data_IF_519828365102
#
_entry.id   IF_519828365102
#
_cell.length_a   1.000
_cell.length_b   1.000
_cell.length_c   1.000
_cell.angle_alpha   90.00
_cell.angle_beta   90.00
_cell.angle_gamma   90.00
#
_symmetry.space_group_name_H-M   'P 1'
#
loop_
_entity.id
_entity.type
_entity.pdbx_description
1 polymer ?
#
# COMPACT_ATOMS: atom_id res chain seq x y z
N UNK A 1 -5.38 -21.57 29.62
CA UNK A 1 -5.85 -23.00 30.66
C UNK A 1 -4.48 -23.05 31.34
N UNK A 2 -4.80 -24.02 32.70
CA UNK A 2 -3.65 -24.12 33.45
C UNK A 2 -3.58 -25.68 33.77
N UNK A 3 -2.27 -26.21 33.91
CA UNK A 3 -2.31 -27.34 34.46
C UNK A 3 -3.11 -27.80 35.69
N UNK A 4 -3.52 -29.11 35.58
CA UNK A 4 -4.66 -29.63 36.54
C UNK A 4 -4.47 -31.07 36.31
N UNK A 5 -3.39 -31.42 37.48
CA UNK A 5 -2.87 -33.15 37.68
C UNK A 5 -2.05 -33.57 35.92
N UNK A 6 -1.25 -32.96 35.55
CA UNK A 6 -0.33 -33.12 34.18
C UNK A 6 -1.56 -32.53 33.07
N UNK A 7 -2.41 -32.30 32.91
CA UNK A 7 -3.60 -32.06 31.90
C UNK A 7 -4.24 -30.40 31.49
N UNK A 8 -3.64 -30.18 30.56
CA UNK A 8 -4.30 -28.54 30.57
C UNK A 8 -5.65 -28.20 30.04
N UNK A 9 -6.24 -27.76 31.57
CA UNK A 9 -7.68 -27.43 31.70
C UNK A 9 -7.80 -25.90 30.83
N UNK A 10 -9.02 -25.92 30.27
CA UNK A 10 -9.46 -24.37 30.04
C UNK A 10 -10.22 -23.94 31.35
N UNK A 11 -9.88 -22.44 31.53
CA UNK A 11 -10.32 -21.76 32.20
C UNK A 11 -10.94 -20.91 31.91
N UNK A 12 -10.63 -19.70 31.00
CA UNK A 12 -11.42 -18.61 30.17
C UNK A 12 -11.35 -18.92 28.67
N UNK A 13 -12.22 -18.38 27.83
CA UNK A 13 -12.06 -18.53 26.28
C UNK A 13 -12.64 -17.18 25.78
N UNK A 14 -11.40 -16.30 25.19
CA UNK A 14 -11.27 -15.07 25.04
C UNK A 14 -11.59 -14.75 23.46
N UNK A 15 -12.57 -14.04 22.68
CA UNK A 15 -12.97 -13.97 21.63
C UNK A 15 -13.30 -12.52 21.46
N UNK A 16 -12.55 -12.00 20.51
CA UNK A 16 -12.83 -10.44 20.08
C UNK A 16 -12.96 -10.27 18.09
N UNK A 17 -13.47 -9.45 17.78
CA UNK A 17 -13.83 -9.17 16.46
C UNK A 17 -11.91 -7.50 16.27
N UNK A 18 -11.04 -8.19 15.24
CA UNK A 18 -10.06 -7.15 15.32
C UNK A 18 -10.68 -5.85 14.46
N UNK A 19 -10.27 -5.01 14.66
CA UNK A 19 -10.35 -3.43 13.98
C UNK A 19 -9.99 -3.71 12.21
N UNK A 20 -11.08 -2.97 12.22
CA UNK A 20 -10.65 -2.84 10.18
C UNK A 20 -8.67 -2.29 9.99
N UNK A 21 -8.17 -1.48 10.89
CA UNK A 21 -6.88 -1.32 10.62
C UNK A 21 -6.13 -2.85 10.79
N UNK A 22 -6.06 -3.89 12.06
CA UNK A 22 -5.55 -5.16 12.02
C UNK A 22 -6.06 -6.22 11.09
N UNK A 23 -7.48 -6.22 10.84
CA UNK A 23 -7.68 -7.37 9.85
C UNK A 23 -7.13 -6.43 8.07
N UNK A 24 -6.79 -5.24 7.94
CA UNK A 24 -5.96 -5.27 6.74
C UNK A 24 -4.47 -5.16 7.37
N UNK A 25 -3.81 -5.81 8.11
CA UNK A 25 -2.72 -6.41 8.04
C UNK A 25 -2.20 -7.22 7.24
N UNK A 26 -1.13 -7.90 7.04
CA UNK A 26 -0.40 -9.59 6.23
C UNK A 26 -1.26 -10.59 7.84
N UNK A 27 -1.16 -11.75 7.39
CA UNK A 27 -1.53 -12.76 8.62
C UNK A 27 -0.77 -13.01 9.44
N UNK A 28 0.69 -12.78 9.55
CA UNK A 28 1.57 -13.06 10.67
C UNK A 28 1.30 -11.82 11.45
N UNK A 29 1.31 -10.83 11.12
CA UNK A 29 0.45 -9.60 11.55
C UNK A 29 -0.45 -9.49 12.41
N UNK A 30 -1.69 -9.99 12.12
CA UNK A 30 -2.92 -10.10 12.42
C UNK A 30 -2.73 -11.49 13.22
N UNK A 31 -1.78 -12.09 13.25
CA UNK A 31 -1.58 -13.33 14.68
C UNK A 31 -1.06 -12.32 15.72
N UNK A 32 -0.07 -11.40 15.56
CA UNK A 32 0.74 -10.84 16.56
C UNK A 32 -0.57 -10.04 17.32
N UNK A 33 -1.34 -9.45 16.45
CA UNK A 33 -2.29 -8.20 16.86
C UNK A 33 -3.43 -9.11 17.92
N UNK A 34 -3.54 -10.29 17.43
CA UNK A 34 -4.55 -11.21 18.36
C UNK A 34 -3.78 -11.49 19.65
N UNK A 35 -2.83 -11.82 19.22
CA UNK A 35 -2.06 -12.15 20.74
C UNK A 35 -2.12 -10.94 22.00
N UNK A 36 -1.58 -9.93 21.26
CA UNK A 36 -1.56 -8.94 22.00
C UNK A 36 -2.87 -8.53 22.63
N UNK A 37 -4.62 -8.57 21.83
CA UNK A 37 -5.49 -8.29 22.44
C UNK A 37 -6.00 -9.16 23.40
N UNK A 38 -5.58 -10.88 23.10
CA UNK A 38 -6.05 -11.72 23.70
C UNK A 38 -4.84 -11.43 25.21
N UNK A 39 -3.96 -11.11 25.61
CA UNK A 39 -2.75 -10.88 26.66
C UNK A 39 -3.87 -9.50 27.28
N UNK A 40 -4.03 -8.43 26.59
CA UNK A 40 -4.90 -7.39 27.30
C UNK A 40 -6.42 -8.06 28.17
N UNK A 41 -6.94 -8.36 27.66
CA UNK A 41 -7.89 -8.92 28.26
C UNK A 41 -8.05 -9.65 28.88
N UNK A 42 -6.93 -10.95 29.08
CA UNK A 42 -6.93 -12.02 29.94
C UNK A 42 -5.80 -11.30 31.54
N UNK A 43 -4.90 -10.07 30.97
CA UNK A 43 -4.24 -9.53 32.27
C UNK A 43 -5.05 -9.58 33.60
N UNK A 44 -6.02 -9.23 34.05
CA UNK A 44 -6.55 -9.19 35.38
C UNK A 44 -6.51 -10.48 35.55
N UNK A 45 -7.39 -11.45 34.66
CA UNK A 45 -7.20 -12.75 35.30
C UNK A 45 -5.62 -13.48 35.72
N UNK A 46 -4.38 -12.83 34.76
CA UNK A 46 -3.50 -13.71 35.23
C UNK A 46 -2.36 -13.32 36.51
N UNK A 47 -2.81 -11.64 36.71
CA UNK A 47 -2.45 -11.07 37.70
C UNK A 47 -0.41 -10.63 38.08
N UNK A 48 0.11 -11.03 36.87
CA UNK A 48 1.31 -10.61 36.64
C UNK A 48 1.97 -11.66 36.31
N UNK A 49 1.22 -13.14 36.49
CA UNK A 49 1.76 -14.46 36.80
C UNK A 49 2.82 -14.57 35.63
N UNK A 50 3.95 -15.96 35.04
CA UNK A 50 4.06 -16.36 33.71
C UNK A 50 2.83 -16.62 32.94
N UNK A 51 2.68 -15.97 31.41
CA UNK A 51 1.45 -16.72 30.68
C UNK A 51 3.09 -17.21 29.59
N UNK A 52 2.51 -18.69 28.94
CA UNK A 52 2.51 -19.51 28.13
C UNK A 52 1.90 -19.16 27.04
N UNK A 53 2.23 -18.45 25.75
CA UNK A 53 1.46 -18.05 24.74
C UNK A 53 1.88 -18.71 23.80
N UNK A 54 0.99 -19.70 22.88
CA UNK A 54 0.81 -20.61 21.82
C UNK A 54 0.76 -20.23 20.37
N UNK A 55 1.14 -20.23 19.77
CA UNK A 55 0.83 -19.54 18.57
C UNK A 55 0.99 -20.18 17.39
N UNK A 56 0.32 -20.10 16.32
CA UNK A 56 1.00 -21.17 14.79
C UNK A 56 1.50 -20.09 14.52
N UNK A 57 1.66 -18.71 14.36
CA UNK A 57 2.76 -18.07 13.99
C UNK A 57 4.11 -17.82 14.82
N UNK A 58 5.21 -17.55 14.28
CA UNK A 58 6.08 -17.28 14.99
C UNK A 58 6.57 -15.70 15.61
N UNK A 59 5.72 -15.76 16.37
CA UNK A 59 5.59 -14.21 17.34
C UNK A 59 6.47 -13.59 17.73
N UNK A 60 7.33 -14.41 18.16
CA UNK A 60 8.78 -14.23 18.95
C UNK A 60 10.04 -13.73 17.83
N UNK A 61 9.88 -14.24 16.64
CA UNK A 61 10.54 -13.68 15.43
C UNK A 61 10.32 -12.32 15.07
N UNK A 62 8.67 -12.54 15.33
CA UNK A 62 8.56 -11.12 14.40
C UNK A 62 9.03 -9.77 15.53
N UNK A 63 8.78 -10.01 16.48
CA UNK A 63 9.56 -8.98 17.51
C UNK A 63 10.53 -8.54 17.63
N UNK A 64 11.27 -9.37 17.08
CA UNK A 64 13.21 -9.54 17.16
C UNK A 64 13.34 -8.72 16.11
N UNK A 65 12.31 -8.51 15.44
CA UNK A 65 13.20 -7.66 13.96
C UNK A 65 13.03 -6.21 14.09
N UNK A 66 13.11 -5.62 13.29
CA UNK A 66 13.29 -4.28 13.09
C UNK A 66 11.47 -3.69 12.73
N UNK A 67 11.61 -2.99 13.29
CA UNK A 67 9.54 -2.31 13.21
C UNK A 67 9.43 -2.49 11.27
N UNK A 68 8.08 -3.47 11.30
CA UNK A 68 7.39 -3.78 10.00
C UNK A 68 6.63 -2.37 9.37
N UNK A 69 7.67 -1.93 8.18
CA UNK A 69 6.85 -0.40 7.66
C UNK A 69 5.01 -0.46 7.44
N UNK A 70 4.27 -1.40 7.52
CA UNK A 70 3.21 -1.73 7.27
C UNK A 70 2.15 -1.51 9.04
N UNK A 71 3.24 -1.11 9.80
CA UNK A 71 2.47 -1.25 10.95
C UNK A 71 2.98 0.50 11.64
N UNK A 72 2.40 0.75 12.30
CA UNK A 72 2.16 2.15 13.07
C UNK A 72 3.41 2.34 14.23
N UNK A 73 3.89 3.32 13.90
CA UNK A 73 5.25 2.97 15.13
C UNK A 73 4.60 3.01 16.83
N UNK A 74 3.10 3.69 16.69
CA UNK A 74 2.56 3.40 18.41
C UNK A 74 2.10 1.91 18.42
N UNK A 75 1.45 1.33 17.61
CA UNK A 75 0.92 0.03 17.24
C UNK A 75 2.33 -1.04 17.64
N UNK A 76 3.27 -0.51 17.05
CA UNK A 76 4.50 -1.20 17.23
C UNK A 76 4.99 -1.63 18.98
N UNK A 77 5.16 -0.05 19.40
CA UNK A 77 4.85 0.13 20.53
C UNK A 77 5.00 -0.65 21.83
N UNK A 78 3.26 -0.41 21.34
CA UNK A 78 2.19 -1.46 22.13
C UNK A 78 2.22 -2.46 22.52
N UNK A 79 2.63 -3.61 21.26
CA UNK A 79 3.17 -4.53 20.94
C UNK A 79 4.42 -5.19 21.87
N UNK A 80 5.60 -4.25 21.09
CA UNK A 80 6.89 -4.43 22.09
C UNK A 80 6.87 -4.34 23.74
N UNK A 81 6.09 -3.60 23.70
CA UNK A 81 5.95 -3.54 25.19
C UNK A 81 4.99 -4.53 26.09
N UNK A 82 4.12 -5.05 25.27
CA UNK A 82 3.14 -6.09 25.87
C UNK A 82 3.91 -7.52 25.51
N UNK A 83 4.46 -8.22 24.04
CA UNK A 83 4.60 -9.08 24.00
C UNK A 83 6.00 -9.59 24.27
N UNK A 84 7.15 -8.87 24.44
CA UNK A 84 8.18 -8.52 25.48
C UNK A 84 8.35 -8.81 27.12
N UNK A 85 7.50 -8.30 27.40
CA UNK A 85 6.67 -8.64 28.68
C UNK A 85 8.34 -9.82 29.58
N UNK A 86 8.41 -9.76 30.71
CA UNK A 86 9.06 -10.35 31.22
C UNK A 86 8.70 -11.91 31.58
N UNK A 87 7.35 -11.45 32.21
CA UNK A 87 6.07 -12.71 32.50
C UNK A 87 5.48 -12.84 31.11
N UNK A 88 5.69 -13.13 30.03
CA UNK A 88 5.59 -13.63 28.52
C UNK A 88 6.34 -14.65 28.01
N UNK A 89 6.03 -15.76 27.73
CA UNK A 89 7.12 -16.82 27.43
C UNK A 89 6.07 -17.39 25.95
N UNK A 90 6.51 -16.69 24.64
CA UNK A 90 6.35 -17.07 23.22
C UNK A 90 6.32 -18.21 22.42
N UNK A 91 5.67 -19.10 22.13
CA UNK A 91 5.95 -20.20 22.04
C UNK A 91 5.66 -20.77 20.48
N UNK A 92 6.48 -21.19 19.13
CA UNK A 92 5.49 -21.68 18.29
C UNK A 92 4.74 -22.77 18.47
N UNK A 93 4.02 -23.13 17.95
CA UNK A 93 2.97 -24.38 18.06
C UNK A 93 1.90 -24.39 17.36
N UNK A 94 2.01 -25.78 16.32
CA UNK A 94 0.74 -26.08 15.10
C UNK A 94 -0.77 -25.89 16.05
N UNK A 95 -1.79 -25.98 15.45
CA UNK A 95 -3.15 -26.07 16.03
C UNK A 95 -3.50 -27.41 15.68
N UNK A 96 -3.54 -27.75 16.86
CA UNK A 96 -4.39 -29.64 16.75
C UNK A 96 -5.25 -29.88 16.50
N UNK A 97 -6.41 -29.09 17.07
CA UNK A 97 -8.05 -29.12 17.02
C UNK A 97 -8.49 -27.43 17.06
N UNK A 98 -9.35 -27.36 15.66
CA UNK A 98 -10.19 -26.10 15.82
C UNK A 98 -11.20 -26.22 16.53
N UNK A 99 -11.25 -27.37 16.87
CA UNK A 99 -13.19 -27.40 18.17
C UNK A 99 -12.73 -26.94 19.61
N UNK A 100 -11.68 -27.30 19.73
CA UNK A 100 -11.20 -26.80 21.73
C UNK A 100 -10.45 -25.89 21.33
N UNK A 101 -9.96 -25.38 20.59
CA UNK A 101 -8.90 -24.00 20.60
C UNK A 101 -7.45 -24.59 21.12
N UNK A 102 -7.44 -25.74 21.23
CA UNK A 102 -5.99 -26.23 22.03
C UNK A 102 -4.91 -26.63 21.11
N UNK A 103 -3.44 -26.15 21.46
CA UNK A 103 -2.36 -26.17 20.59
C UNK A 103 -1.52 -27.39 21.60
N UNK A 104 -0.56 -28.13 20.40
CA UNK A 104 0.11 -29.33 21.11
C UNK A 104 0.95 -28.36 22.26
N UNK A 105 0.98 -29.40 22.97
CA UNK A 105 2.09 -29.58 24.36
C UNK A 105 3.05 -29.62 23.84
N UNK A 106 4.61 -29.18 23.42
CA UNK A 106 5.70 -29.58 23.21
C UNK A 106 6.09 -30.75 24.57
N UNK A 107 5.76 -31.75 24.18
CA UNK A 107 6.17 -33.31 24.91
C UNK A 107 6.12 -34.68 24.42
N UNK A 108 7.23 -34.80 23.70
CA UNK A 108 7.90 -36.17 22.77
C UNK A 108 6.52 -36.84 22.23
N UNK A 109 6.18 -36.53 20.74
CA UNK A 109 6.04 -36.62 19.58
C UNK A 109 6.49 -36.62 18.64
N UNK A 110 7.59 -37.41 18.46
CA UNK A 110 8.19 -37.68 16.90
C UNK A 110 7.19 -38.81 16.48
N UNK A 111 5.82 -37.95 15.77
CA UNK A 111 5.35 -38.16 14.72
C UNK A 111 5.38 -37.49 13.46
N UNK A 112 5.88 -37.58 12.29
CA UNK A 112 6.14 -37.17 10.97
C UNK A 112 4.28 -37.50 11.09
N UNK A 113 4.40 -36.09 10.29
CA UNK A 113 2.83 -35.79 8.80
C UNK A 113 1.72 -35.18 9.98
N UNK A 114 1.26 -34.13 9.26
CA UNK A 114 0.08 -33.28 9.09
C UNK A 114 0.15 -32.35 10.24
N UNK A 115 0.25 -31.13 9.82
CA UNK A 115 0.31 -29.85 10.63
C UNK A 115 1.20 -28.68 10.35
N UNK A 116 2.07 -28.70 9.24
CA UNK A 116 2.78 -27.66 9.23
C UNK A 116 2.26 -26.59 8.23
N UNK A 117 2.35 -25.58 9.75
CA UNK A 117 2.22 -24.33 9.04
C UNK A 117 3.34 -23.31 8.45
N UNK A 118 2.94 -24.14 7.22
CA UNK A 118 4.73 -24.15 5.96
C UNK A 118 5.24 -22.47 5.31
N UNK A 119 5.06 -21.36 6.74
CA UNK A 119 5.21 -20.06 6.12
C UNK A 119 6.22 -19.55 7.21
N UNK A 120 7.57 -18.73 6.33
CA UNK A 120 8.17 -17.98 6.93
C UNK A 120 7.76 -16.80 6.97
N UNK A 121 6.88 -16.74 8.48
CA UNK A 121 6.45 -15.50 9.23
C UNK A 121 7.55 -14.05 8.68
N UNK A 122 8.56 -14.25 8.93
CA UNK A 122 9.89 -13.00 8.63
C UNK A 122 9.39 -12.49 6.81
N UNK A 123 9.78 -13.75 6.51
CA UNK A 123 9.92 -13.29 4.67
C UNK A 123 8.75 -12.89 4.33
N UNK A 124 7.45 -13.40 4.86
CA UNK A 124 5.96 -12.91 4.35
C UNK A 124 5.81 -11.34 4.77
N UNK A 125 6.19 -11.40 5.84
CA UNK A 125 6.30 -9.76 6.36
C UNK A 125 7.00 -8.60 5.36
N UNK A 126 7.99 -9.33 5.36
CA UNK A 126 8.53 -8.24 4.78
C UNK A 126 8.85 -8.33 2.79
N UNK A 127 7.92 -9.47 2.23
CA UNK A 127 7.40 -9.47 0.99
C UNK A 127 6.81 -8.48 0.88
N UNK A 128 5.57 -7.79 2.00
CA UNK A 128 4.84 -7.04 2.32
C UNK A 128 4.82 -5.25 1.88
N UNK A 129 6.26 -5.30 2.53
CA UNK A 129 6.75 -4.00 2.72
C UNK A 129 7.20 -3.65 1.20
N UNK A 130 6.71 -2.12 0.68
CA UNK A 130 6.85 -1.62 -0.91
C UNK A 130 7.86 -2.33 -1.60
N UNK A 131 8.07 -3.18 -2.76
CA UNK A 131 8.93 -3.54 -4.00
C UNK A 131 9.77 -2.31 -4.64
N UNK A 132 9.37 -1.05 -3.89
CA UNK A 132 9.24 -0.02 -4.97
C UNK A 132 10.71 0.64 -4.41
N UNK A 133 11.93 0.65 -4.75
CA UNK A 133 13.08 1.51 -4.07
C UNK A 133 13.33 2.99 -4.38
N UNK A 134 14.11 3.64 -3.93
CA UNK A 134 13.85 5.24 -3.73
C UNK A 134 15.43 5.34 -4.80
N UNK A 135 15.97 4.48 -4.60
CA UNK A 135 17.73 4.69 -5.49
C UNK A 135 17.93 4.54 -7.49
N UNK A 136 17.49 5.43 -8.29
CA UNK A 136 17.41 5.13 -9.68
C UNK A 136 18.16 3.78 -10.10
N UNK A 137 17.38 3.44 -11.07
CA UNK A 137 18.42 2.47 -11.66
C UNK A 137 19.08 3.28 -12.71
N UNK A 138 20.60 2.53 -12.21
CA UNK A 138 21.42 2.69 -13.87
C UNK A 138 20.98 2.52 -14.89
N UNK A 139 20.98 3.12 -16.28
CA UNK A 139 20.57 2.50 -17.48
C UNK A 139 18.81 1.95 -17.75
N UNK A 140 18.50 2.78 -16.82
CA UNK A 140 16.76 2.75 -17.19
C UNK A 140 16.24 3.03 -18.48
N UNK A 141 15.25 2.28 -19.30
CA UNK A 141 14.73 2.42 -20.38
C UNK A 141 13.86 4.00 -20.49
N UNK A 142 13.57 4.00 -19.25
CA UNK A 142 12.62 5.25 -19.47
C UNK A 142 13.12 5.95 -18.47
N UNK A 143 13.24 7.46 -18.22
CA UNK A 143 13.33 8.33 -17.34
C UNK A 143 12.45 9.18 -17.81
N UNK A 144 11.18 9.04 -16.81
CA UNK A 144 9.77 10.06 -16.82
C UNK A 144 10.13 11.21 -15.53
N UNK A 145 9.41 12.17 -15.89
CA UNK A 145 9.21 13.22 -14.89
C UNK A 145 7.65 13.60 -14.64
N UNK A 146 6.90 13.62 -13.66
CA UNK A 146 5.09 13.65 -13.54
C UNK A 146 5.20 14.75 -12.69
N UNK A 147 3.86 15.31 -13.13
CA UNK A 147 3.19 16.70 -12.15
C UNK A 147 1.81 16.87 -12.63
N UNK A 148 0.93 16.94 -11.51
CA UNK A 148 -0.09 17.21 -11.41
C UNK A 148 -0.80 18.84 -10.99
N UNK A 149 -1.64 19.74 -11.75
CA UNK A 149 -1.41 20.95 -11.58
C UNK A 149 -3.03 21.51 -11.31
N UNK A 150 -3.05 21.95 -10.41
CA UNK A 150 -4.88 22.82 -10.23
C UNK A 150 -4.65 23.74 -9.85
N UNK A 151 -5.41 24.43 -10.74
CA UNK A 151 -6.26 26.54 -11.07
C UNK A 151 -7.10 26.85 -11.33
N UNK A 152 -7.56 28.19 -10.68
CA UNK A 152 -8.34 29.07 -10.99
C UNK A 152 -8.41 29.71 -11.98
N UNK A 153 -9.13 28.96 -13.62
CA UNK A 153 -9.13 30.05 -14.48
C UNK A 153 -10.44 30.61 -14.76
N UNK A 154 -10.45 31.70 -14.99
CA UNK A 154 -11.74 32.62 -14.97
C UNK A 154 -13.00 32.18 -13.96
N UNK A 155 -12.59 31.78 -12.81
CA UNK A 155 -13.53 31.74 -12.02
C UNK A 155 -13.89 30.41 -11.85
N UNK A 156 -13.50 29.23 -12.47
CA UNK A 156 -13.49 27.89 -12.41
C UNK A 156 -12.17 27.10 -11.93
N UNK A 157 -12.42 25.92 -11.18
CA UNK A 157 -11.08 25.09 -11.21
C UNK A 157 -11.12 24.27 -12.63
N UNK A 158 -9.91 23.80 -12.30
CA UNK A 158 -9.01 23.58 -13.32
C UNK A 158 -7.89 22.39 -13.17
N UNK A 159 -8.25 21.46 -13.42
CA UNK A 159 -6.96 20.65 -13.00
C UNK A 159 -6.48 19.52 -14.45
N UNK A 160 -5.01 19.49 -14.23
CA UNK A 160 -4.42 18.60 -15.70
C UNK A 160 -3.56 17.97 -15.11
N UNK A 161 -2.47 16.83 -15.81
CA UNK A 161 -1.32 16.26 -15.44
C UNK A 161 -0.46 16.47 -16.79
N UNK A 162 0.37 15.94 -16.83
CA UNK A 162 2.03 15.90 -17.39
C UNK A 162 2.79 14.47 -16.97
N UNK A 163 2.97 13.79 -18.08
CA UNK A 163 4.17 12.91 -18.09
C UNK A 163 5.31 13.62 -18.94
N UNK A 164 6.57 13.61 -18.77
CA UNK A 164 7.53 13.91 -19.71
C UNK A 164 8.59 13.56 -19.87
N UNK A 165 9.92 13.60 -20.46
CA UNK A 165 11.16 12.94 -20.35
C UNK A 165 11.64 14.82 -20.31
N UNK A 166 13.19 14.08 -19.97
CA UNK A 166 14.36 15.17 -19.58
C UNK A 166 13.59 16.99 -20.74
N UNK A 167 13.52 16.39 -22.17
CA UNK A 167 13.23 17.25 -23.49
C UNK A 167 12.14 17.23 -24.14
N UNK A 168 11.46 16.35 -23.77
CA UNK A 168 9.72 16.26 -24.28
C UNK A 168 8.72 15.68 -23.24
N UNK A 169 7.55 16.31 -23.84
CA UNK A 169 6.10 15.75 -23.14
C UNK A 169 5.46 14.78 -23.87
N UNK A 170 5.56 13.86 -22.77
CA UNK A 170 4.84 12.51 -23.34
C UNK A 170 3.74 12.76 -23.70
N UNK A 171 3.13 12.71 -22.68
CA UNK A 171 1.92 12.99 -22.58
C UNK A 171 1.17 13.81 -21.49
N UNK A 172 -0.04 14.43 -22.22
CA UNK A 172 -0.72 15.30 -20.89
C UNK A 172 -2.17 15.75 -21.31
N UNK A 173 -2.73 16.00 -19.92
CA UNK A 173 -4.25 16.30 -20.34
C UNK A 173 -4.87 16.89 -19.43
N UNK A 174 -6.42 17.66 -19.65
CA UNK A 174 -7.27 18.23 -18.82
C UNK A 174 -7.62 16.91 -18.30
N UNK A 175 -7.93 17.11 -16.86
CA UNK A 175 -8.80 16.42 -16.11
C UNK A 175 -9.82 17.05 -15.53
N UNK A 176 -10.94 16.39 -14.69
CA UNK A 176 -12.22 16.74 -14.43
C UNK A 176 -11.77 18.19 -13.55
N UNK A 177 -12.46 19.10 -13.59
CA UNK A 177 -12.61 20.10 -13.18
C UNK A 177 -12.21 20.69 -11.47
N UNK A 178 -13.22 19.27 -11.05
CA UNK A 178 -13.04 18.88 -9.56
C UNK A 178 -11.88 18.36 -8.94
N UNK A 179 -11.30 18.16 -9.67
CA UNK A 179 -10.30 17.19 -9.26
C UNK A 179 -9.06 18.25 -8.76
N UNK A 180 -8.34 17.51 -7.54
CA UNK A 180 -7.22 18.92 -6.62
C UNK A 180 -5.86 18.69 -7.73
N UNK A 181 -4.71 19.39 -6.89
CA UNK A 181 -3.43 18.95 -7.38
C UNK A 181 -2.79 17.78 -6.85
N UNK A 182 -3.64 17.05 -6.08
CA UNK A 182 -2.70 16.00 -5.14
C UNK A 182 -3.48 14.82 -6.07
N UNK A 183 -4.79 15.14 -6.81
CA UNK A 183 -5.62 14.01 -7.42
C UNK A 183 -4.94 14.19 -8.73
N UNK A 184 -4.46 15.17 -9.27
CA UNK A 184 -3.65 15.19 -10.43
C UNK A 184 -2.57 14.32 -10.48
N UNK A 185 -1.33 14.95 -9.36
CA UNK A 185 -0.50 13.80 -9.35
C UNK A 185 -0.23 12.78 -9.13
N UNK A 186 -1.25 12.42 -8.78
CA UNK A 186 -1.92 10.22 -8.49
C UNK A 186 -2.17 10.30 -10.31
N UNK A 187 -3.18 11.28 -10.60
CA UNK A 187 -3.37 10.63 -12.22
C UNK A 187 -1.93 10.71 -13.15
N UNK A 188 -0.95 11.61 -12.88
CA UNK A 188 0.38 11.68 -13.73
C UNK A 188 0.79 10.78 -13.57
N UNK A 189 1.38 9.95 -12.25
CA UNK A 189 2.29 8.90 -11.70
C UNK A 189 1.68 7.76 -12.16
N UNK A 190 0.41 7.49 -12.56
CA UNK A 190 -0.56 6.28 -12.74
C UNK A 190 -0.34 6.25 -14.17
N UNK A 191 -0.16 7.32 -14.72
CA UNK A 191 -0.16 7.23 -15.96
C UNK A 191 1.39 7.29 -16.76
N UNK A 192 2.52 7.85 -15.72
CA UNK A 192 3.43 7.31 -15.92
C UNK A 192 3.96 5.68 -15.92
N UNK A 193 3.32 5.25 -14.88
CA UNK A 193 3.17 3.74 -15.19
C UNK A 193 2.99 2.76 -15.78
N UNK A 194 1.62 3.41 -16.73
CA UNK A 194 1.06 3.00 -17.64
C UNK A 194 1.91 2.74 -18.97
N UNK A 195 2.44 3.63 -19.42
CA UNK A 195 3.56 4.57 -20.18
C UNK A 195 4.63 3.35 -20.05
N UNK A 196 5.32 3.47 -19.27
CA UNK A 196 6.06 2.59 -18.69
C UNK A 196 6.13 0.47 -18.95
N UNK A 197 4.86 0.63 -19.03
CA UNK A 197 4.48 -1.12 -19.36
C UNK A 197 5.89 -1.75 -20.13
N UNK A 198 6.01 -3.09 -19.13
CA UNK A 198 7.30 -4.22 -20.29
C UNK A 198 8.74 -3.12 -19.79
N UNK A 199 8.64 -2.00 -19.11
CA UNK A 199 10.37 -1.22 -19.63
C UNK A 199 10.39 -1.11 -18.03
N UNK A 200 11.56 -0.61 -17.86
CA UNK A 200 12.47 -0.71 -16.99
C UNK A 200 12.86 1.27 -16.95
N UNK A 201 11.89 1.32 -15.59
CA UNK A 201 11.35 3.08 -15.32
C UNK A 201 12.00 3.56 -14.52
N UNK A 202 12.69 4.81 -14.07
CA UNK A 202 12.72 5.98 -13.18
C UNK A 202 11.75 6.94 -13.23
N UNK A 203 10.80 6.56 -12.44
CA UNK A 203 9.61 7.70 -12.51
C UNK A 203 10.08 8.83 -11.06
N UNK A 204 10.07 10.26 -11.86
CA UNK A 204 10.67 11.46 -10.61
C UNK A 204 9.05 12.20 -10.85
N UNK A 205 9.27 12.45 -9.10
CA UNK A 205 7.79 13.53 -8.68
C UNK A 205 8.32 13.84 -7.73
N UNK A 206 7.70 15.47 -7.49
CA UNK A 206 8.28 16.53 -6.94
C UNK A 206 7.12 16.43 -5.82
N UNK A 207 5.63 15.72 -5.89
CA UNK A 207 4.27 15.64 -4.76
C UNK A 207 4.74 14.85 -3.59
N UNK A 208 5.00 15.21 -2.58
CA UNK A 208 5.18 14.61 -1.67
C UNK A 208 4.07 13.76 -1.32
N UNK A 209 2.99 13.79 -1.41
CA UNK A 209 1.82 12.90 -1.62
C UNK A 209 1.68 11.99 -2.17
N UNK A 210 2.10 11.88 -3.35
CA UNK A 210 2.36 11.23 -4.32
C UNK A 210 3.67 9.77 -4.28
N UNK A 211 4.43 10.31 -3.84
CA UNK A 211 5.78 9.61 -3.17
C UNK A 211 5.29 9.04 -1.87
N UNK A 212 4.39 9.22 -0.89
CA UNK A 212 4.24 8.99 0.09
C UNK A 212 3.44 7.80 -0.47
N UNK A 213 2.10 8.05 -1.23
CA UNK A 213 1.12 6.58 -1.33
C UNK A 213 1.89 5.86 -2.00
N UNK A 214 2.73 5.33 -3.15
CA UNK A 214 3.89 4.34 -3.16
C UNK A 214 4.66 4.05 -2.40
N UNK A 215 5.59 4.76 -1.61
CA UNK A 215 6.80 4.11 -0.35
C UNK A 215 6.00 4.38 1.24
N UNK A 216 4.86 4.83 1.28
CA UNK A 216 5.04 4.83 3.09
C UNK A 216 3.36 4.38 3.21
N UNK A 217 2.14 4.43 2.47
CA UNK A 217 1.08 4.09 2.80
C UNK A 217 -0.09 3.39 1.29
N UNK A 218 0.36 3.31 0.32
CA UNK A 218 -0.38 2.91 -0.34
C UNK A 218 -1.10 1.46 -0.20
N UNK A 219 0.38 0.43 0.28
CA UNK A 219 -0.17 -0.79 0.69
C UNK A 219 -0.60 -1.25 1.77
N UNK A 220 -0.83 -0.45 2.82
CA UNK A 220 -1.52 0.01 3.77
C UNK A 220 -2.84 -0.05 3.99
N UNK A 221 -3.01 0.92 2.63
CA UNK A 221 -4.69 1.21 2.44
C UNK A 221 -4.78 -0.05 1.53
N UNK A 222 -3.98 -0.11 0.73
CA UNK A 222 -5.09 -1.69 0.05
C UNK A 222 -5.16 -2.53 0.80
N UNK A 223 -4.56 -2.54 1.95
CA UNK A 223 -4.91 -3.87 2.99
C UNK A 223 -5.88 -3.66 3.65
N UNK A 224 -6.46 -2.71 3.96
CA UNK A 224 -7.28 -2.12 4.62
C UNK A 224 -8.38 -2.10 3.66
N UNK A 225 -8.78 -1.73 2.04
CA UNK A 225 -9.86 -1.51 1.04
C UNK A 225 -10.13 -0.44 1.07
N UNK A 226 -8.93 0.28 1.48
CA UNK A 226 -8.84 2.27 1.20
C UNK A 226 -9.97 2.33 2.27
N UNK A 227 -10.02 2.05 3.68
CA UNK A 227 -10.87 2.45 4.45
C UNK A 227 -9.85 2.89 5.70
N UNK A 228 -10.65 4.45 6.25
CA UNK A 228 -10.16 4.03 7.58
C UNK A 228 -9.77 4.16 8.48
N UNK A 229 -9.37 4.19 9.75
CA UNK A 229 -9.52 3.33 11.39
C UNK A 229 -11.21 3.71 11.46
N UNK A 230 -11.76 5.05 11.46
CA UNK A 230 -13.18 5.05 11.36
C UNK A 230 -14.67 4.47 10.36
N UNK A 231 -13.72 3.74 9.64
CA UNK A 231 -14.27 3.41 8.56
C UNK A 231 -14.95 4.18 7.44
N UNK A 232 -14.72 5.12 7.56
CA UNK A 232 -14.89 5.48 6.07
C UNK A 232 -13.65 6.33 5.36
N UNK A 233 -14.29 5.83 3.74
CA UNK A 233 -13.45 5.54 2.45
C UNK A 233 -12.36 6.67 3.11
N UNK A 234 -10.27 6.24 2.52
CA UNK A 234 -9.71 7.42 1.93
C UNK A 234 -9.88 8.52 1.15
N UNK A 235 -9.84 9.45 1.08
CA UNK A 235 -9.77 10.81 0.05
C UNK A 235 -8.57 9.90 -1.40
N UNK A 236 -9.67 9.89 -2.25
CA UNK A 236 -9.56 9.78 -3.58
C UNK A 236 -8.71 8.63 -3.92
N UNK A 237 -9.39 7.32 -2.93
CA UNK A 237 -9.37 6.22 -2.67
C UNK A 237 -9.24 5.27 -4.50
N UNK A 238 -10.20 5.64 -5.04
CA UNK A 238 -9.79 5.24 -6.37
C UNK A 238 -8.46 5.59 -7.57
N UNK A 239 -8.43 6.93 -7.35
CA UNK A 239 -6.88 7.07 -7.78
C UNK A 239 -5.66 6.28 -7.33
N UNK A 240 -5.63 5.99 -5.81
CA UNK A 240 -4.67 5.45 -4.93
C UNK A 240 -4.76 3.88 -5.63
N UNK A 241 -6.22 3.34 -5.84
CA UNK A 241 -6.32 1.99 -6.17
C UNK A 241 -5.87 2.04 -7.72
N UNK A 242 -6.24 2.51 -8.35
CA UNK A 242 -5.59 2.63 -9.88
C UNK A 242 -3.93 2.87 -10.10
N UNK A 243 -3.14 3.78 -9.17
CA UNK A 243 -2.30 3.45 -9.14
C UNK A 243 -1.41 2.56 -8.49
N UNK A 244 -1.73 1.52 -7.82
CA UNK A 244 -1.50 0.13 -7.15
C UNK A 244 -1.63 -0.65 -8.21
N UNK A 245 -2.31 -0.86 -9.32
CA UNK A 245 -2.22 -1.76 -10.29
C UNK A 245 -1.36 -1.33 -11.33
N UNK A 246 -1.49 0.23 -11.63
CA UNK A 246 -0.11 0.64 -12.91
C UNK A 246 0.95 0.54 -12.53
N UNK A 247 1.63 0.40 -11.29
CA UNK A 247 2.60 0.08 -10.83
C UNK A 247 3.05 -0.90 -11.12
N UNK A 248 2.61 -2.22 -11.17
CA UNK A 248 2.99 -3.55 -11.44
C UNK A 248 3.16 -3.75 -12.79
N UNK A 249 2.72 -2.46 -13.64
CA UNK A 249 2.90 -3.03 -15.51
C UNK A 249 4.52 -2.95 -15.68
N UNK A 250 5.26 -1.99 -15.04
CA UNK A 250 6.81 -2.13 -15.67
C UNK A 250 7.41 -3.12 -15.12
N UNK A 251 8.33 -3.74 -15.67
CA UNK A 251 9.03 -4.51 -15.68
C UNK A 251 10.27 -4.00 -14.54
N UNK A 252 10.52 -3.05 -14.07
CA UNK A 252 11.20 -2.47 -13.03
C UNK A 252 10.58 -1.13 -12.54
N UNK A 253 10.22 -1.24 -12.07
CA UNK A 253 9.94 0.70 -11.26
C UNK A 253 11.02 1.32 -10.05
N UNK A 254 11.23 2.35 -10.08
CA UNK A 254 11.35 3.38 -9.12
C UNK A 254 10.72 4.70 -9.04
N UNK A 255 10.42 4.92 -8.07
CA UNK A 255 9.83 6.41 -8.15
C UNK A 255 10.60 7.37 -6.94
N UNK A 256 11.00 8.00 -7.98
CA UNK A 256 12.05 9.10 -7.05
C UNK A 256 11.57 10.60 -6.61
N UNK A 257 11.42 11.21 -5.12
CA UNK A 257 11.30 12.21 -4.97
C UNK A 257 12.37 13.29 -5.66
N UNK A 258 12.26 14.56 -6.45
CA UNK A 258 12.93 15.58 -6.69
C UNK A 258 12.16 16.89 -5.98
N UNK A 259 13.29 17.50 -5.17
CA UNK A 259 12.77 18.71 -4.95
C UNK A 259 12.10 19.70 -5.80
N UNK A 260 10.95 20.39 -5.10
CA UNK A 260 9.96 21.54 -5.91
C UNK A 260 11.27 22.41 -6.37
N UNK A 261 10.84 23.16 -7.60
CA UNK A 261 11.55 24.67 -7.51
C UNK A 261 12.95 24.83 -7.75
N UNK A 262 13.64 23.40 -8.05
CA UNK A 262 15.45 23.70 -8.14
C UNK A 262 15.70 24.52 -9.16
N UNK A 263 16.51 25.19 -9.10
CA UNK A 263 17.02 26.26 -10.21
C UNK A 263 18.19 25.92 -10.67
N UNK A 264 18.67 24.41 -10.24
CA UNK A 264 19.91 24.03 -10.38
C UNK A 264 19.72 23.12 -12.11
N UNK A 265 21.08 23.51 -12.80
CA UNK A 265 20.81 22.90 -14.35
C UNK A 265 21.41 21.40 -14.69
N UNK A 266 20.44 20.68 -13.59
CA UNK A 266 20.66 19.26 -13.53
C UNK A 266 19.27 18.89 -14.19
N UNK A 267 19.34 17.65 -14.36
CA UNK A 267 18.51 16.66 -16.12
C UNK A 267 17.21 16.63 -14.88
N UNK A 268 17.42 16.32 -13.76
CA UNK A 268 16.13 16.49 -13.30
C UNK A 268 15.27 17.69 -12.46
N UNK A 269 16.12 18.76 -12.75
CA UNK A 269 15.54 19.47 -12.25
C UNK A 269 15.15 20.16 -13.69
N UNK A 270 15.15 20.18 -15.01
CA UNK A 270 14.74 20.50 -16.15
C UNK A 270 13.62 19.61 -16.67
N UNK A 271 13.86 18.68 -16.79
CA UNK A 271 12.57 17.41 -16.28
C UNK A 271 11.49 17.88 -15.64
N UNK A 272 11.77 17.98 -14.42
CA UNK A 272 10.64 18.37 -13.76
C UNK A 272 9.68 20.12 -14.01
N UNK A 273 11.16 20.88 -14.11
CA UNK A 273 10.23 21.99 -14.89
C UNK A 273 9.57 21.97 -16.22
N UNK A 274 9.79 21.01 -17.36
CA UNK A 274 9.32 20.89 -18.51
C UNK A 274 7.67 20.16 -17.78
N UNK A 275 7.46 18.99 -16.63
CA UNK A 275 6.58 18.69 -16.47
C UNK A 275 5.50 19.80 -15.87
N UNK A 276 6.16 20.68 -14.78
CA UNK A 276 4.95 21.59 -14.19
C UNK A 276 4.80 22.56 -15.23
N UNK A 277 5.23 22.71 -15.98
CA UNK A 277 4.99 23.63 -17.41
C UNK A 277 3.72 23.33 -18.13
N UNK A 278 4.34 21.91 -18.69
CA UNK A 278 3.18 21.30 -19.13
C UNK A 278 2.33 20.76 -18.59
N UNK A 279 1.88 20.62 -17.21
CA UNK A 279 0.52 20.16 -16.36
C UNK A 279 0.16 21.81 -15.76
N UNK A 280 0.44 22.55 -16.10
CA UNK A 280 0.12 24.05 -15.73
C UNK A 280 -0.63 24.27 -17.45
N UNK A 281 0.07 24.35 -18.14
CA UNK A 281 -0.60 24.37 -19.73
C UNK A 281 -2.15 23.25 -20.10
N UNK A 282 -1.69 22.00 -19.67
CA UNK A 282 -2.75 21.10 -19.34
C UNK A 282 -3.96 21.27 -19.31
N UNK A 283 -4.17 22.17 -17.63
CA UNK A 283 -5.38 23.12 -16.95
C UNK A 283 -6.18 23.97 -17.65
N UNK A 284 -5.36 24.66 -19.23
CA UNK A 284 -6.02 25.53 -19.49
C UNK A 284 -6.99 24.89 -20.97
N UNK A 285 -6.20 23.70 -21.25
CA UNK A 285 -7.04 23.23 -22.46
C UNK A 285 -8.23 22.66 -22.48
N UNK A 286 -9.46 22.86 -21.37
CA UNK A 286 -10.81 22.97 -21.26
C UNK A 286 -11.40 23.27 -22.71
N UNK A 287 -11.61 22.54 -22.98
CA UNK A 287 -13.12 22.25 -24.40
C UNK A 287 -12.92 23.03 -24.98
N UNK A 288 -13.29 23.43 -26.35
CA UNK A 288 -14.28 24.52 -27.08
C UNK A 288 -15.10 24.49 -27.10
N UNK A 289 -16.00 25.25 -26.34
CA UNK A 289 -17.21 24.87 -26.55
C UNK A 289 -17.87 25.58 -27.79
N UNK A 290 -17.86 25.25 -28.29
CA UNK A 290 -18.43 24.72 -29.73
C UNK A 290 -19.82 25.78 -29.90
N UNK A 291 -19.54 26.76 -30.15
CA UNK A 291 -20.70 28.07 -30.45
C UNK A 291 -21.09 27.56 -32.07
N UNK A 292 -22.22 26.89 -31.92
CA UNK A 292 -22.84 26.75 -33.29
C UNK A 292 -22.47 27.54 -34.57
N UNK A 293 -21.37 27.50 -35.50
CA UNK A 293 -20.99 28.30 -36.51
C UNK A 293 -20.04 27.61 -37.83
N UNK A 294 -20.80 26.91 -38.59
CA UNK A 294 -20.02 25.84 -39.77
C UNK A 294 -18.55 26.26 -40.34
N UNK A 295 -17.60 25.30 -40.27
CA UNK A 295 -17.55 24.80 -41.34
C UNK A 295 -16.24 23.41 -41.04
N UNK A 296 -16.76 22.05 -41.36
CA UNK A 296 -15.91 21.16 -41.55
C UNK A 296 -14.45 20.47 -40.22
N UNK A 297 -15.26 20.10 -39.32
CA UNK A 297 -14.15 18.94 -38.13
C UNK A 297 -13.73 17.96 -38.73
N UNK A 298 -12.35 17.80 -38.49
CA UNK A 298 -11.67 16.35 -38.35
C UNK A 298 -11.83 15.51 -37.31
N UNK A 299 -12.78 14.43 -37.25
CA UNK A 299 -13.57 14.41 -35.80
C UNK A 299 -12.08 13.37 -35.51
N UNK A 300 -11.79 14.39 -34.21
CA UNK A 300 -10.53 13.70 -33.40
C UNK A 300 -11.68 12.62 -32.17
N UNK A 301 -11.35 11.84 -32.61
CA UNK A 301 -12.51 10.64 -31.19
C UNK A 301 -12.24 10.92 -29.77
N UNK A 302 -12.98 11.16 -29.02
CA UNK A 302 -12.43 11.19 -27.49
C UNK A 302 -11.94 10.00 -27.29
N UNK A 303 -10.70 10.25 -26.19
CA UNK A 303 -10.16 8.55 -25.90
C UNK A 303 -11.04 7.46 -25.40
N UNK A 304 -11.24 6.02 -25.91
CA UNK A 304 -11.82 5.20 -25.58
C UNK A 304 -12.01 5.07 -23.70
N UNK A 305 -12.97 5.05 -23.83
CA UNK A 305 -13.50 4.83 -21.69
C UNK A 305 -12.41 3.74 -21.65
N UNK A 306 -11.84 3.34 -20.44
CA UNK A 306 -10.60 2.33 -19.75
C UNK A 306 -11.78 1.24 -20.38
N UNK A 307 -12.79 1.54 -19.45
CA UNK A 307 -14.08 0.36 -20.15
C UNK A 307 -14.26 -0.36 -21.18
N UNK A 308 -13.69 0.60 -21.77
CA UNK A 308 -13.78 -0.36 -23.55
C UNK A 308 -12.10 -0.98 -23.86
N UNK A 309 -11.04 -1.13 -22.87
CA UNK A 309 -10.30 -1.60 -23.11
C UNK A 309 -10.02 -3.24 -22.62
N UNK A 310 -11.03 -3.60 -22.02
CA UNK A 310 -11.29 -4.57 -21.03
C UNK A 310 -12.22 -5.66 -21.53
N UNK A 311 -13.26 -5.19 -22.95
CA UNK A 311 -14.33 -6.47 -22.84
C UNK A 311 -13.43 -7.40 -23.62
N UNK A 312 -12.50 -7.75 -23.97
CA UNK A 312 -12.20 -8.51 -24.58
C UNK A 312 -10.90 -9.64 -23.64
N UNK A 313 -10.19 -9.13 -22.32
CA UNK A 313 -9.81 -10.27 -21.56
C UNK A 313 -10.98 -11.37 -20.65
N UNK A 314 -10.67 -12.50 -21.29
CA UNK A 314 -11.10 -13.83 -20.67
C UNK A 314 -11.25 -13.84 -19.22
N UNK A 315 -12.15 -13.81 -18.65
CA UNK A 315 -12.42 -14.20 -17.28
C UNK A 315 -11.55 -15.36 -16.72
N UNK A 316 -10.88 -15.44 -15.84
CA UNK A 316 -10.50 -16.33 -15.55
C UNK A 316 -11.20 -16.57 -14.06
N UNK A 317 -12.43 -17.86 -14.31
CA UNK A 317 -13.11 -18.35 -13.69
C UNK A 317 -12.63 -18.98 -12.67
N UNK A 318 -13.34 -18.74 -11.10
CA UNK A 318 -12.47 -19.25 -10.04
C UNK A 318 -12.36 -20.45 -9.63
#
# INVERSE_FOLDING_TARGET
>A
MQDHGGSLHPIHYYSGNLDIVAQGMGPCLIAVQAVHLALQASSGMVLGQTVNVRCPHAVSALMNQAKVTSVTSSCWGNWLTTLTAPNIVLQHAPVTNPSSCMMSAMTEVLLEDEGEITHDCVTLTYAATSLITETPIENAELELFVDGSAQVIEGNRRAGYAVTSTTKVVASGHLPDNFSAQAAELVALTRACTLASGSIANIYTDSRYAFGVVHDFGVIWQSRQFLTSAGSPIKHAGLVNDLMFSMKLPKKLVVIKVKAHLTTNTTEAKGNALADVAAKQACSYATVRVCSGSTAQKTILPPKSIIDLYKDVPLYEA
#
